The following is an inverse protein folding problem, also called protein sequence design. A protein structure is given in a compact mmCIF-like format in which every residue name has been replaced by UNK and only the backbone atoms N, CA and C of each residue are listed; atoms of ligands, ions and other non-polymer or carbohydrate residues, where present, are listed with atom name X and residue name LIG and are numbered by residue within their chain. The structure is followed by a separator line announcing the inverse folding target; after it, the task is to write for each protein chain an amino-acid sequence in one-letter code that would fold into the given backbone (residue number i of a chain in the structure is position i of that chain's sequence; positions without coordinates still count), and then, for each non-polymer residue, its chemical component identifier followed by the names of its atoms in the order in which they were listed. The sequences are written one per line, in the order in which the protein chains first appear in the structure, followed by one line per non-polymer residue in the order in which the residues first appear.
data_IF_510711221424
#
_entry.id   IF_510711221424
#
_cell.length_a   1.000
_cell.length_b   1.000
_cell.length_c   1.000
_cell.angle_alpha   90.00
_cell.angle_beta   90.00
_cell.angle_gamma   90.00
#
_symmetry.space_group_name_H-M   'P 1'
#
loop_
_entity.id
_entity.type
_entity.pdbx_description
1 polymer ?
#
# COMPACT_ATOMS: atom_id res chain seq x y z
N UNK A 1 -13.00 -0.64 2.36
CA UNK A 1 -13.69 -0.45 1.64
C UNK A 1 -14.20 0.48 1.18
N UNK A 2 -15.24 0.95 1.52
CA UNK A 2 -15.67 2.84 1.19
C UNK A 2 -14.52 3.49 0.35
N UNK A 3 -13.60 3.66 1.31
CA UNK A 3 -12.44 4.51 0.58
C UNK A 3 -11.51 4.12 -0.26
N UNK A 4 -11.47 2.64 -0.41
CA UNK A 4 -10.79 2.26 -1.73
C UNK A 4 -11.39 2.35 -2.69
N UNK A 5 -13.20 2.23 -2.99
CA UNK A 5 -13.83 2.19 -4.07
C UNK A 5 -13.95 3.78 -4.29
N UNK A 6 -14.28 4.97 -3.50
CA UNK A 6 -13.77 5.96 -3.48
C UNK A 6 -12.38 6.41 -4.24
N UNK A 7 -11.37 6.18 -3.54
CA UNK A 7 -9.94 6.35 -4.36
C UNK A 7 -9.80 5.98 -6.07
N UNK A 8 -10.42 4.48 -5.93
CA UNK A 8 -10.36 4.31 -7.37
C UNK A 8 -11.02 4.86 -8.25
N UNK A 9 -12.08 5.74 -8.39
CA UNK A 9 -12.56 6.84 -9.02
C UNK A 9 -12.21 7.65 -8.97
N UNK A 10 -11.93 8.52 -8.02
CA UNK A 10 -10.59 9.56 -8.12
C UNK A 10 -9.44 9.52 -8.79
N UNK A 11 -8.42 8.21 -9.20
CA UNK A 11 -7.44 7.27 -9.37
C UNK A 11 -7.60 7.70 -10.77
N UNK A 12 -8.71 6.96 -11.43
CA UNK A 12 -9.22 6.79 -12.97
C UNK A 12 -9.25 8.26 -13.46
N UNK A 13 -9.91 9.56 -12.63
CA UNK A 13 -10.33 10.36 -13.40
C UNK A 13 -8.84 11.25 -13.32
N UNK A 14 -7.96 11.03 -12.64
CA UNK A 14 -6.67 12.39 -12.42
C UNK A 14 -6.32 11.49 -14.08
N UNK A 15 -6.08 9.42 -13.90
CA UNK A 15 -5.16 9.36 -15.05
C UNK A 15 -5.89 9.37 -16.78
N UNK A 16 -7.23 9.64 -16.24
CA UNK A 16 -7.71 10.49 -17.46
C UNK A 16 -7.52 11.98 -17.95
N UNK A 17 -7.03 12.99 -16.44
CA UNK A 17 -6.96 14.06 -17.04
C UNK A 17 -5.63 14.26 -17.88
N UNK A 18 -4.97 13.33 -17.12
CA UNK A 18 -3.34 13.32 -17.19
C UNK A 18 -2.70 12.65 -19.00
N UNK A 19 -3.93 11.95 -19.05
CA UNK A 19 -4.26 10.61 -20.16
C UNK A 19 -2.71 10.00 -20.25
N UNK A 20 -2.62 9.10 -19.09
CA UNK A 20 -1.75 8.07 -18.73
C UNK A 20 -2.41 6.90 -18.30
N UNK A 21 -3.06 5.38 -18.73
CA UNK A 21 -3.10 4.20 -18.39
C UNK A 21 -2.65 3.68 -17.28
N UNK A 22 -2.56 4.43 -15.96
CA UNK A 22 -1.88 4.02 -15.08
C UNK A 22 -2.58 2.77 -13.40
N UNK A 23 -3.76 2.84 -14.07
CA UNK A 23 -4.48 1.46 -13.48
C UNK A 23 -4.71 0.37 -14.48
N UNK A 24 -4.12 -0.46 -14.17
CA UNK A 24 -4.36 -1.46 -14.74
C UNK A 24 -5.76 -2.75 -14.05
N UNK A 25 -7.01 -2.98 -15.06
CA UNK A 25 -7.94 -3.64 -14.30
C UNK A 25 -7.66 -5.21 -14.44
N UNK A 26 -7.10 -5.76 -13.79
CA UNK A 26 -6.45 -7.17 -13.63
C UNK A 26 -7.59 -7.60 -13.12
N UNK A 27 -8.87 -7.71 -12.27
CA UNK A 27 -9.06 -8.17 -11.52
C UNK A 27 -8.37 -8.50 -10.11
N UNK A 28 -8.86 -8.62 -8.97
CA UNK A 28 -8.35 -9.39 -7.85
C UNK A 28 -8.74 -11.06 -7.29
N UNK A 29 -8.45 -12.01 -7.15
CA UNK A 29 -8.42 -13.47 -6.55
C UNK A 29 -8.40 -13.31 -5.67
N UNK A 30 -9.18 -13.76 -4.56
CA UNK A 30 -8.54 -13.63 -3.14
C UNK A 30 -8.83 -15.42 -2.81
N UNK A 31 -7.59 -16.27 -2.72
CA UNK A 31 -7.92 -17.47 -2.89
C UNK A 31 -8.24 -18.03 -1.19
N UNK A 32 -9.20 -18.80 -0.77
CA UNK A 32 -9.26 -19.18 0.54
C UNK A 32 -9.13 -20.71 0.77
N UNK A 33 -8.80 -20.77 1.67
CA UNK A 33 -8.97 -22.61 2.27
C UNK A 33 -10.15 -23.18 2.42
N UNK A 34 -10.81 -22.49 2.95
CA UNK A 34 -11.81 -22.74 3.76
C UNK A 34 -12.77 -21.29 4.06
N UNK A 35 -14.57 -21.53 4.04
CA UNK A 35 -15.18 -20.44 3.86
C UNK A 35 -15.48 -20.48 5.68
N UNK A 36 -14.49 -19.48 6.52
CA UNK A 36 -14.27 -18.79 7.64
C UNK A 36 -15.14 -17.62 8.24
N UNK A 37 -15.11 -17.42 9.36
CA UNK A 37 -15.91 -16.36 9.48
C UNK A 37 -14.82 -15.17 9.18
N UNK A 38 -14.05 -14.88 8.38
CA UNK A 38 -13.27 -13.56 7.39
C UNK A 38 -13.69 -13.65 6.34
N UNK A 39 -14.03 -15.04 5.73
CA UNK A 39 -14.62 -14.64 4.50
C UNK A 39 -15.30 -14.20 4.41
N UNK A 40 -16.90 -14.70 5.00
CA UNK A 40 -17.89 -14.64 5.31
C UNK A 40 -17.85 -12.73 5.33
N UNK A 41 -17.14 -12.20 6.55
CA UNK A 41 -17.29 -11.29 6.80
C UNK A 41 -16.61 -10.24 5.30
N UNK A 42 -15.50 -10.46 4.84
CA UNK A 42 -15.54 -10.36 3.33
C UNK A 42 -16.73 -10.12 2.19
N UNK A 43 -17.05 -11.27 2.14
CA UNK A 43 -18.46 -11.04 1.47
C UNK A 43 -19.41 -10.21 1.52
N UNK A 44 -19.78 -10.12 3.08
CA UNK A 44 -20.46 -9.39 3.27
C UNK A 44 -19.99 -7.59 3.30
N UNK A 45 -19.22 -7.40 3.05
CA UNK A 45 -18.49 -6.13 3.39
C UNK A 45 -18.42 -5.51 1.61
N UNK A 46 -18.13 -6.65 0.98
CA UNK A 46 -18.28 -6.56 -0.41
C UNK A 46 -19.67 -6.36 -1.13
N UNK A 47 -20.81 -7.08 -0.27
CA UNK A 47 -21.85 -6.93 -0.97
C UNK A 47 -22.95 -5.70 -0.45
N UNK A 48 -22.33 -5.19 1.02
CA UNK A 48 -22.59 -3.84 1.87
C UNK A 48 -22.17 -2.82 1.13
N UNK A 49 -20.93 -2.65 0.23
CA UNK A 49 -20.17 -1.89 -0.40
C UNK A 49 -21.11 -1.71 -1.96
N UNK A 50 -21.84 -2.69 -2.84
CA UNK A 50 -21.87 -2.65 -4.00
C UNK A 50 -20.71 -3.20 -4.98
N UNK A 51 -19.96 -3.93 -4.07
CA UNK A 51 -18.83 -3.90 -5.20
C UNK A 51 -19.51 -5.43 -6.30
N UNK A 52 -18.52 -5.52 -7.22
CA UNK A 52 -19.34 -7.00 -8.13
C UNK A 52 -18.16 -7.64 -7.65
N UNK A 53 -18.48 -8.69 -7.15
CA UNK A 53 -17.71 -9.95 -7.28
C UNK A 53 -18.11 -11.12 -7.49
N UNK A 54 -17.36 -12.60 -8.05
CA UNK A 54 -18.26 -13.96 -7.87
C UNK A 54 -17.19 -14.68 -6.61
N UNK A 55 -18.07 -16.10 -6.41
CA UNK A 55 -17.25 -17.02 -5.95
C UNK A 55 -16.86 -18.11 -6.65
N UNK A 56 -16.03 -18.64 -6.67
CA UNK A 56 -15.35 -19.88 -7.92
C UNK A 56 -14.93 -20.33 -6.92
N UNK A 57 -15.78 -21.57 -6.98
CA UNK A 57 -15.53 -22.91 -6.37
C UNK A 57 -14.06 -23.35 -6.73
N UNK A 58 -13.63 -24.89 -6.16
CA UNK A 58 -12.37 -25.16 -6.54
C UNK A 58 -12.30 -25.83 -8.32
N UNK A 59 -13.17 -26.24 -8.67
CA UNK A 59 -13.29 -27.07 -9.75
C UNK A 59 -12.99 -25.41 -10.99
N UNK A 60 -13.95 -24.59 -10.61
CA UNK A 60 -14.35 -23.44 -11.49
C UNK A 60 -12.75 -22.89 -11.19
N UNK A 61 -12.29 -22.49 -10.23
CA UNK A 61 -10.87 -22.08 -10.15
C UNK A 61 -9.87 -22.89 -11.15
N UNK A 62 -9.61 -24.09 -10.50
CA UNK A 62 -8.90 -25.00 -11.32
C UNK A 62 -9.49 -24.63 -12.75
N UNK A 63 -10.03 -24.97 -13.52
CA UNK A 63 -10.22 -24.96 -15.01
C UNK A 63 -10.43 -23.42 -15.30
N UNK A 64 -10.06 -22.15 -14.71
CA UNK A 64 -9.93 -20.85 -14.91
C UNK A 64 -8.48 -20.49 -14.82
N UNK A 65 -7.53 -21.14 -14.26
CA UNK A 65 -6.82 -20.97 -14.03
C UNK A 65 -5.76 -21.77 -13.45
N UNK A 66 -5.34 -22.21 -14.59
CA UNK A 66 -4.80 -23.75 -14.86
C UNK A 66 -3.16 -23.53 -14.29
N UNK A 67 -2.61 -22.26 -14.97
CA UNK A 67 -1.47 -21.94 -14.12
C UNK A 67 -1.55 -21.75 -12.69
N UNK A 68 -2.17 -21.80 -11.28
CA UNK A 68 -2.30 -22.06 -10.30
C UNK A 68 -2.30 -23.21 -9.77
N UNK A 69 -1.43 -23.40 -9.08
CA UNK A 69 -1.76 -24.79 -8.64
C UNK A 69 -3.04 -24.49 -7.13
N UNK A 70 -4.10 -25.09 -7.28
CA UNK A 70 -4.73 -24.94 -6.17
C UNK A 70 -5.16 -26.13 -4.90
N UNK A 71 -4.02 -26.61 -4.89
CA UNK A 71 -3.69 -27.73 -3.30
C UNK A 71 -3.87 -26.90 -1.99
N UNK A 72 -4.74 -27.29 -1.26
CA UNK A 72 -5.20 -26.25 -0.55
C UNK A 72 -6.04 -25.17 -0.58
N UNK A 73 -6.90 -25.11 -1.37
CA UNK A 73 -7.88 -23.93 -2.08
C UNK A 73 -8.56 -24.63 -2.31
N UNK A 74 -9.88 -23.87 -1.20
CA UNK A 74 -11.35 -24.91 -1.69
C UNK A 74 -12.21 -23.74 -2.73
N UNK A 75 -11.73 -22.60 -2.77
CA UNK A 75 -12.51 -21.10 -3.20
C UNK A 75 -11.85 -20.46 -3.52
N UNK A 76 -12.48 -19.64 -4.15
CA UNK A 76 -12.01 -18.01 -4.37
C UNK A 76 -12.85 -17.08 -4.55
N UNK A 77 -12.60 -15.78 -4.15
CA UNK A 77 -13.39 -14.37 -4.09
C UNK A 77 -12.94 -13.75 -5.28
N UNK A 78 -13.42 -13.46 -6.48
CA UNK A 78 -12.72 -12.59 -7.68
C UNK A 78 -13.89 -11.60 -7.62
N UNK A 79 -12.94 -9.93 -7.71
CA UNK A 79 -13.76 -8.68 -7.82
C UNK A 79 -13.16 -8.80 -9.20
N UNK A 80 -13.99 -8.46 -10.16
CA UNK A 80 -13.61 -8.00 -11.68
C UNK A 80 -12.98 -6.65 -12.33
N UNK A 81 -13.71 -5.43 -11.11
CA UNK A 81 -13.23 -3.73 -11.69
C UNK A 81 -12.07 -4.03 -10.86
N UNK A 82 -11.34 -4.41 -9.82
CA UNK A 82 -10.52 -4.17 -9.09
C UNK A 82 -8.82 -4.30 -9.87
N UNK A 83 -8.04 -4.23 -9.18
CA UNK A 83 -6.80 -4.14 -10.04
C UNK A 83 -5.38 -3.39 -9.76
N UNK A 84 -4.44 -3.15 -10.56
CA UNK A 84 -3.38 -2.95 -10.44
C UNK A 84 -3.13 -1.11 -10.49
N UNK A 85 -2.67 -0.33 -9.56
CA UNK A 85 -2.04 1.16 -9.83
C UNK A 85 -0.12 1.03 -9.79
N UNK A 86 -0.07 1.72 -11.23
CA UNK A 86 1.42 1.36 -11.37
C UNK A 86 1.94 2.96 -10.09
N UNK A 87 2.59 2.36 -9.11
CA UNK A 87 2.26 3.45 -7.76
C UNK A 87 3.52 4.41 -7.98
N UNK A 88 4.60 4.12 -8.70
CA UNK A 88 5.86 5.44 -9.46
C UNK A 88 5.25 6.10 -9.92
N UNK A 89 4.97 5.77 -11.12
CA UNK A 89 3.99 6.85 -12.03
C UNK A 89 2.86 7.83 -11.87
N UNK A 90 1.80 6.75 -10.74
CA UNK A 90 0.85 7.69 -10.36
C UNK A 90 1.08 8.47 -9.69
N UNK A 91 2.31 8.60 -8.87
CA UNK A 91 2.90 9.60 -7.48
C UNK A 91 3.02 11.00 -8.87
N UNK A 92 4.26 10.35 -9.87
CA UNK A 92 4.58 10.98 -10.66
C UNK A 92 3.41 11.92 -11.24
N UNK A 93 2.53 11.54 -11.85
CA UNK A 93 1.36 12.14 -12.29
C UNK A 93 0.50 12.80 -11.59
N UNK A 94 0.52 12.54 -9.99
CA UNK A 94 -0.29 13.38 -9.03
C UNK A 94 1.01 14.55 -8.90
N UNK A 95 2.05 14.88 -8.96
CA UNK A 95 2.88 15.87 -8.55
C UNK A 95 2.47 16.58 -9.84
N UNK A 96 3.32 15.97 -11.17
CA UNK A 96 2.86 17.18 -12.33
C UNK A 96 1.38 17.58 -12.79
N UNK A 97 -0.05 16.95 -11.64
CA UNK A 97 -1.22 17.82 -11.64
C UNK A 97 -0.99 18.70 -11.02
N UNK A 98 -0.74 18.65 -9.67
CA UNK A 98 -0.59 19.80 -8.88
C UNK A 98 0.58 20.68 -9.29
N UNK A 99 1.69 20.73 -9.77
CA UNK A 99 2.27 21.45 -10.41
C UNK A 99 1.56 22.44 -11.57
N UNK A 100 0.80 22.05 -12.76
CA UNK A 100 -0.34 22.60 -13.37
C UNK A 100 -1.42 23.39 -12.43
N UNK A 101 -1.72 23.08 -11.38
CA UNK A 101 -2.71 23.60 -10.69
C UNK A 101 -1.97 24.43 -9.68
N UNK A 102 -0.76 25.24 -9.90
CA UNK A 102 0.22 26.45 -9.32
C UNK A 102 0.51 25.96 -8.02
N UNK A 103 0.84 24.82 -7.42
CA UNK A 103 1.23 23.88 -6.55
C UNK A 103 3.12 24.17 -6.69
N UNK A 104 3.64 24.42 -6.16
CA UNK A 104 5.54 24.15 -6.07
C UNK A 104 5.87 22.99 -5.85
N UNK A 105 6.81 22.65 -6.27
CA UNK A 105 8.04 21.09 -5.65
C UNK A 105 9.01 21.64 -5.73
N UNK A 106 9.58 21.11 -4.43
CA UNK A 106 10.88 21.77 -3.58
C UNK A 106 11.83 20.38 -3.40
N UNK A 107 12.91 20.12 -3.62
CA UNK A 107 13.67 19.15 -3.03
C UNK A 107 14.07 19.89 -1.84
N UNK A 108 13.96 19.50 -0.51
CA UNK A 108 14.48 19.85 0.77
C UNK A 108 14.37 18.97 1.89
N UNK A 109 15.22 18.33 2.72
CA UNK A 109 15.21 17.54 3.84
C UNK A 109 14.72 18.78 5.13
N UNK A 110 14.04 17.73 6.00
CA UNK A 110 13.46 18.29 7.06
C UNK A 110 13.88 17.47 8.50
N UNK A 111 14.88 18.23 9.24
CA UNK A 111 15.66 17.64 10.29
C UNK A 111 14.34 17.17 11.27
N UNK A 112 14.96 16.58 12.53
CA UNK A 112 14.03 15.65 13.47
C UNK A 112 13.73 17.77 13.92
N UNK A 113 12.20 17.33 14.60
CA UNK A 113 11.40 18.64 15.08
C UNK A 113 11.22 18.60 16.54
N UNK A 114 11.85 19.25 17.29
CA UNK A 114 12.63 19.18 18.71
C UNK A 114 11.98 20.90 19.12
N UNK A 115 10.79 20.45 20.34
CA UNK A 115 10.58 21.58 21.27
C UNK A 115 10.19 22.93 20.09
N UNK A 116 9.05 23.00 20.26
CA UNK A 116 7.94 23.86 19.65
C UNK A 116 7.60 25.28 20.26
N UNK A 117 8.56 26.08 19.55
CA UNK A 117 8.07 27.50 19.29
C UNK A 117 6.86 27.61 19.02
N UNK A 118 6.09 28.44 18.50
CA UNK A 118 4.98 28.98 17.35
C UNK A 118 5.56 28.26 16.20
N UNK A 119 4.77 27.48 15.81
CA UNK A 119 5.22 26.86 14.57
C UNK A 119 4.23 27.85 13.20
N UNK A 120 5.06 28.71 13.58
CA UNK A 120 4.94 29.79 12.20
C UNK A 120 5.71 29.58 10.88
N UNK A 121 7.06 28.55 11.38
CA UNK A 121 7.98 28.45 10.21
C UNK A 121 8.71 27.41 10.61
N UNK A 122 9.30 26.26 9.71
CA UNK A 122 10.46 24.97 9.76
C UNK A 122 11.86 25.33 9.02
N UNK A 123 13.09 25.11 9.43
CA UNK A 123 14.37 24.87 8.54
C UNK A 123 14.54 23.28 8.53
N UNK A 124 14.84 23.42 6.83
CA UNK A 124 15.57 22.39 6.30
C UNK A 124 17.22 22.37 6.95
N UNK A 125 17.50 21.07 6.82
CA UNK A 125 18.67 20.56 7.08
C UNK A 125 19.50 21.81 6.63
N UNK A 126 19.56 22.68 5.16
CA UNK A 126 20.46 23.09 4.29
C UNK A 126 19.75 24.92 5.36
N UNK A 127 19.01 25.11 5.92
CA UNK A 127 18.69 26.03 7.29
C UNK A 127 18.18 27.15 6.35
N UNK A 128 17.05 26.83 5.29
CA UNK A 128 16.21 27.80 4.39
C UNK A 128 15.25 27.22 5.47
N UNK A 129 14.19 28.22 5.30
CA UNK A 129 13.23 28.64 6.24
C UNK A 129 12.06 29.03 5.55
N UNK A 130 11.05 27.82 5.88
CA UNK A 130 9.76 27.40 5.18
C UNK A 130 8.55 28.10 6.47
N UNK A 131 8.09 28.79 6.04
CA UNK A 131 6.75 29.56 6.73
C UNK A 131 5.26 29.14 5.54
N UNK A 132 4.39 29.22 6.46
CA UNK A 132 2.97 28.56 5.69
C UNK A 132 2.06 28.94 7.02
N UNK A 133 0.91 29.07 6.72
CA UNK A 133 -0.05 28.82 7.36
C UNK A 133 -0.53 27.53 7.99
N UNK A 134 -0.42 26.33 7.38
CA UNK A 134 -0.83 25.19 7.69
C UNK A 134 1.01 24.27 7.08
N UNK A 135 0.85 23.57 7.50
CA UNK A 135 1.76 22.07 7.52
C UNK A 135 1.38 20.61 7.66
N UNK A 136 1.84 20.04 6.91
CA UNK A 136 1.10 18.91 6.97
C UNK A 136 2.31 17.99 6.32
N UNK A 137 2.85 16.80 7.60
CA UNK A 137 3.77 16.24 8.11
C UNK A 137 3.21 14.84 6.95
N UNK A 138 3.39 14.36 6.19
CA UNK A 138 3.11 13.03 5.14
C UNK A 138 4.65 12.18 4.92
N UNK A 139 5.55 11.84 5.85
CA UNK A 139 7.13 11.81 5.79
C UNK A 139 6.95 10.18 5.79
N UNK A 140 5.71 9.56 5.51
CA UNK A 140 6.33 8.01 5.45
C UNK A 140 7.00 7.51 6.81
N UNK A 141 7.48 6.48 6.24
CA UNK A 141 8.55 5.91 7.44
C UNK A 141 9.45 6.57 8.69
N UNK A 142 9.35 7.72 8.28
CA UNK A 142 10.72 8.65 8.64
C UNK A 142 9.68 9.38 9.52
N UNK A 143 8.19 9.68 9.73
CA UNK A 143 7.54 10.64 10.38
C UNK A 143 7.76 10.40 11.68
N UNK A 144 7.42 9.13 12.32
CA UNK A 144 8.14 8.89 13.75
C UNK A 144 9.64 9.50 14.15
N UNK A 145 10.74 9.83 13.09
CA UNK A 145 12.15 10.24 13.45
C UNK A 145 12.19 11.61 13.65
N UNK A 146 10.45 12.18 12.48
CA UNK A 146 10.45 14.02 12.70
C UNK A 146 9.79 14.15 13.84
N UNK A 147 9.30 13.73 14.36
CA UNK A 147 8.35 13.71 15.65
C UNK A 147 8.94 13.03 16.44
N UNK A 148 9.87 12.44 17.25
CA UNK A 148 10.17 11.53 18.01
C UNK A 148 10.01 11.59 19.17
N UNK A 149 9.49 13.05 19.91
CA UNK A 149 8.64 13.04 20.57
C UNK A 149 7.55 12.82 21.27
N UNK A 150 6.52 12.92 20.14
CA UNK A 150 5.34 12.39 19.62
C UNK A 150 5.10 10.65 18.83
N UNK A 151 5.80 10.44 17.99
CA UNK A 151 5.42 9.65 17.40
C UNK A 151 6.52 8.32 17.12
N UNK A 152 7.51 8.49 18.09
CA UNK A 152 8.76 7.22 18.11
C UNK A 152 8.34 6.05 18.54
N UNK A 153 7.17 6.09 19.64
CA UNK A 153 6.51 5.01 20.01
C UNK A 153 5.27 4.20 19.27
N UNK A 154 5.10 4.91 18.41
CA UNK A 154 3.41 5.15 17.89
C UNK A 154 3.53 4.36 16.63
N UNK A 155 4.83 4.97 15.40
CA UNK A 155 5.31 4.40 14.69
C UNK A 155 6.41 3.37 14.40
N UNK A 156 6.18 2.02 13.86
CA UNK A 156 7.02 1.25 13.79
C UNK A 156 7.24 0.78 12.34
N UNK A 157 8.24 1.26 11.38
CA UNK A 157 8.56 0.88 10.14
C UNK A 157 9.16 -0.63 10.71
N UNK A 158 9.00 -0.70 9.50
CA UNK A 158 9.13 -2.64 9.16
C UNK A 158 9.73 -3.11 7.60
N UNK A 159 10.84 -3.80 7.24
CA UNK A 159 11.31 -3.97 6.02
C UNK A 159 10.08 -4.80 5.51
N UNK A 160 9.98 -4.72 4.04
CA UNK A 160 9.39 -5.34 3.45
C UNK A 160 10.42 -5.94 1.81
N UNK A 161 10.14 -7.07 1.48
CA UNK A 161 10.53 -7.34 0.49
C UNK A 161 9.64 -7.89 -0.31
N UNK A 162 10.25 -7.49 -2.29
CA UNK A 162 9.34 -7.80 -3.35
C UNK A 162 9.97 -8.80 -4.21
N UNK A 163 9.43 -9.27 -5.35
CA UNK A 163 10.23 -10.30 -5.82
C UNK A 163 9.51 -9.89 -7.55
N UNK A 164 10.06 -9.97 -8.58
CA UNK A 164 9.81 -10.28 -9.73
C UNK A 164 10.33 -11.37 -10.67
N UNK A 165 9.25 -12.05 -11.10
CA UNK A 165 9.90 -13.51 -11.66
C UNK A 165 9.58 -13.49 -13.01
N UNK A 166 10.53 -13.55 -13.80
CA UNK A 166 10.79 -13.62 -15.30
C UNK A 166 9.31 -14.71 -15.81
N UNK A 167 8.24 -14.17 -16.48
CA UNK A 167 7.31 -15.17 -17.56
C UNK A 167 7.87 -16.29 -18.51
N UNK A 168 7.64 -17.13 -18.73
CA UNK A 168 8.20 -18.66 -20.02
C UNK A 168 7.78 -17.58 -21.02
N UNK A 169 9.07 -17.41 -22.00
CA UNK A 169 8.76 -16.48 -23.36
C UNK A 169 7.25 -17.13 -24.10
N UNK A 170 6.77 -16.40 -24.17
CA UNK A 170 5.20 -17.04 -25.28
C UNK A 170 3.99 -17.24 -24.34
N UNK A 171 4.43 -17.55 -22.85
CA UNK A 171 3.03 -17.67 -22.07
C UNK A 171 2.37 -16.79 -21.35
N UNK A 172 1.48 -16.16 -22.42
CA UNK A 172 0.63 -14.90 -21.60
C UNK A 172 -0.40 -15.60 -20.45
N UNK A 173 -0.17 -16.52 -19.92
CA UNK A 173 -1.32 -17.17 -18.27
C UNK A 173 -0.54 -16.61 -17.30
N UNK A 174 0.44 -15.84 -17.54
CA UNK A 174 1.17 -15.18 -15.87
C UNK A 174 0.83 -13.60 -16.21
N UNK A 175 0.46 -12.91 -17.72
CA UNK A 175 0.03 -11.47 -17.93
C UNK A 175 -1.56 -11.67 -17.97
N UNK A 176 -1.98 -10.09 -17.63
CA UNK A 176 -3.34 -9.54 -17.61
C UNK A 176 -3.70 -9.78 -18.90
N UNK A 177 -4.83 -10.01 -19.45
CA UNK A 177 -6.22 -10.29 -18.40
C UNK A 177 -6.14 -12.20 -17.96
N UNK A 178 -5.02 -13.02 -18.68
CA UNK A 178 -5.51 -14.28 -18.04
C UNK A 178 -4.74 -14.71 -16.53
N UNK A 179 -4.14 -13.29 -16.27
CA UNK A 179 -3.84 -13.49 -14.77
C UNK A 179 -4.37 -12.10 -13.50
N UNK A 180 -4.75 -12.12 -12.80
CA UNK A 180 -5.52 -11.40 -12.02
C UNK A 180 -4.63 -11.08 -10.98
N UNK A 181 -4.43 -9.77 -10.33
CA UNK A 181 -3.48 -9.69 -9.36
C UNK A 181 -4.48 -10.77 -8.44
N UNK A 182 -3.60 -11.67 -6.97
CA UNK A 182 -3.99 -12.34 -6.84
C UNK A 182 -3.66 -12.18 -4.90
N UNK A 183 -4.01 -12.91 -4.19
CA UNK A 183 -3.46 -13.15 -2.52
C UNK A 183 -4.27 -14.45 -1.70
N UNK A 184 -3.30 -15.08 -1.27
CA UNK A 184 -4.08 -15.87 -0.29
C UNK A 184 -3.41 -15.13 1.31
N UNK A 185 -4.55 -15.15 1.77
CA UNK A 185 -4.59 -14.61 3.11
C UNK A 185 -3.70 -15.16 4.17
N UNK A 186 -4.35 -16.70 4.24
CA UNK A 186 -3.88 -17.90 4.63
C UNK A 186 -2.35 -18.24 5.01
N UNK A 187 -1.63 -18.20 3.68
CA UNK A 187 -0.35 -17.89 3.36
C UNK A 187 0.59 -16.56 3.74
N UNK A 188 -0.47 -15.31 3.74
CA UNK A 188 -0.06 -14.14 3.86
C UNK A 188 0.86 -13.41 2.81
N UNK A 189 0.44 -14.19 1.45
CA UNK A 189 1.18 -13.58 0.33
C UNK A 189 0.10 -13.09 -0.88
N UNK A 190 0.53 -12.25 -1.52
CA UNK A 190 0.26 -11.43 -2.92
C UNK A 190 1.19 -11.38 -3.72
N UNK A 191 0.40 -10.85 -4.72
CA UNK A 191 1.38 -10.82 -6.21
C UNK A 191 0.24 -10.46 -7.46
N UNK A 192 0.96 -10.00 -8.32
CA UNK A 192 0.55 -9.32 -9.87
C UNK A 192 0.88 -9.72 -10.35
N UNK A 193 0.12 -9.90 -11.94
CA UNK A 193 0.71 -10.37 -13.18
C UNK A 193 1.61 -9.90 -13.32
N UNK A 194 2.34 -10.25 -14.84
CA UNK A 194 3.42 -9.29 -15.32
C UNK A 194 2.54 -8.44 -16.20
N UNK A 195 2.96 -7.54 -15.59
CA UNK A 195 2.56 -6.09 -16.35
C UNK A 195 3.70 -5.24 -16.78
N UNK A 196 3.56 -4.90 -18.46
CA UNK A 196 4.14 -4.16 -19.17
C UNK A 196 6.07 -5.08 -19.22
N UNK A 197 6.27 -6.45 -19.21
CA UNK A 197 6.92 -7.12 -19.28
C UNK A 197 7.92 -7.17 -17.95
N UNK A 198 7.79 -6.57 -17.21
CA UNK A 198 8.20 -6.54 -15.87
C UNK A 198 8.46 -7.46 -14.86
N UNK A 199 7.87 -8.25 -15.39
CA UNK A 199 7.55 -9.89 -14.82
C UNK A 199 6.48 -10.20 -13.56
N UNK A 200 6.65 -11.32 -13.41
CA UNK A 200 5.27 -11.82 -12.58
C UNK A 200 5.69 -11.64 -10.71
N UNK A 201 5.10 -10.68 -10.38
CA UNK A 201 5.07 -9.84 -8.94
C UNK A 201 4.70 -11.04 -7.50
N UNK A 202 5.16 -11.12 -6.97
CA UNK A 202 5.10 -11.82 -5.18
C UNK A 202 6.17 -10.96 -3.89
N UNK A 203 4.97 -11.04 -3.05
CA UNK A 203 5.36 -10.55 -1.93
C UNK A 203 4.70 -10.93 -0.90
N UNK A 204 5.17 -11.23 0.48
CA UNK A 204 4.80 -11.86 1.56
C UNK A 204 3.78 -10.24 2.43
N UNK A 205 3.20 -11.00 2.81
CA UNK A 205 2.07 -9.53 3.72
C UNK A 205 2.43 -9.80 5.26
N UNK A 206 3.52 -10.48 5.36
CA UNK A 206 4.12 -10.28 6.36
C UNK A 206 4.60 -9.71 7.45
N UNK A 207 4.71 -8.78 8.01
CA UNK A 207 5.43 -8.13 8.64
C UNK A 207 6.63 -8.32 8.96
N UNK A 208 7.75 -7.23 8.31
CA UNK A 208 9.11 -8.39 8.19
C UNK A 208 9.58 -7.43 9.46
N UNK A 209 11.15 -7.59 10.12
CA UNK A 209 11.77 -6.55 11.41
C UNK A 209 11.54 -5.09 11.48
N UNK A 210 11.09 -4.78 12.02
CA UNK A 210 11.46 -3.23 12.60
C UNK A 210 12.93 -2.42 12.38
N UNK A 211 13.00 -1.51 11.45
CA UNK A 211 14.43 -0.99 10.71
C UNK A 211 14.10 0.13 11.31
N UNK A 212 15.17 1.19 10.88
CA UNK A 212 16.40 2.19 11.10
C UNK A 212 15.74 2.70 9.18
N UNK A 213 14.57 3.45 9.31
CA UNK A 213 14.31 3.68 7.45
C UNK A 213 15.80 4.23 7.18
N UNK A 214 16.80 4.99 7.68
CA UNK A 214 18.14 5.56 6.85
C UNK A 214 19.02 4.64 6.92
N UNK A 215 18.98 3.82 7.43
CA UNK A 215 20.30 2.61 7.71
C UNK A 215 19.99 1.24 7.11
N UNK A 216 18.67 0.71 6.61
CA UNK A 216 18.28 -0.37 6.43
C UNK A 216 18.87 -0.76 5.20
N UNK A 217 19.63 -1.72 4.99
CA UNK A 217 19.78 -2.28 3.39
C UNK A 217 18.55 -2.56 2.97
N UNK A 218 19.08 -1.50 1.64
CA UNK A 218 18.43 -1.70 0.18
C UNK A 218 18.16 -3.24 -0.79
N UNK A 219 18.93 -3.91 -0.42
CA UNK A 219 19.34 -4.93 -0.87
C UNK A 219 18.10 -6.04 -0.39
N UNK A 220 17.57 -6.85 -0.87
CA UNK A 220 16.78 -7.89 -1.15
C UNK A 220 17.56 -8.84 0.08
N UNK A 221 17.11 -9.90 0.87
CA UNK A 221 18.18 -10.88 1.31
C UNK A 221 18.01 -12.11 0.96
N UNK A 222 18.85 -12.92 0.83
CA UNK A 222 19.13 -14.20 0.32
C UNK A 222 17.87 -15.08 0.56
N UNK A 223 17.58 -15.08 2.16
CA UNK A 223 16.45 -15.76 2.88
C UNK A 223 15.55 -15.62 2.00
N UNK A 224 14.95 -14.31 2.25
CA UNK A 224 13.52 -14.36 1.80
C UNK A 224 13.55 -14.27 0.03
N UNK A 225 14.82 -14.15 -0.73
CA UNK A 225 14.31 -14.51 -2.22
C UNK A 225 14.48 -16.19 -2.51
N UNK A 226 14.88 -16.78 -1.59
CA UNK A 226 14.78 -18.90 -2.00
C UNK A 226 13.50 -18.92 -1.07
N UNK A 227 12.72 -17.96 0.19
CA UNK A 227 11.25 -18.27 0.43
C UNK A 227 10.05 -17.88 -0.79
N UNK A 228 10.77 -16.71 -1.51
CA UNK A 228 10.13 -16.31 -2.75
C UNK A 228 9.93 -17.76 -3.63
N UNK A 229 11.32 -18.11 -4.25
CA UNK A 229 11.41 -19.18 -4.93
C UNK A 229 10.41 -20.81 -4.31
N UNK A 230 10.65 -20.82 -3.45
CA UNK A 230 9.91 -22.09 -2.87
C UNK A 230 8.34 -21.81 -3.26
N UNK A 231 7.88 -20.59 -2.93
CA UNK A 231 6.49 -20.37 -2.40
C UNK A 231 6.13 -20.22 -4.26
N UNK A 232 6.68 -19.88 -5.16
CA UNK A 232 6.36 -19.95 -6.51
C UNK A 232 6.83 -20.91 -7.07
N UNK A 233 7.63 -21.93 -6.83
CA UNK A 233 7.97 -23.58 -7.38
C UNK A 233 6.30 -24.22 -7.09
N UNK A 234 6.20 -24.17 -5.84
CA UNK A 234 4.84 -24.88 -5.15
C UNK A 234 3.63 -24.28 -5.83
N UNK A 235 3.06 -22.97 -5.92
CA UNK A 235 2.11 -22.12 -6.36
C UNK A 235 1.90 -22.09 -7.75
N UNK A 236 2.59 -21.73 -8.55
CA UNK A 236 3.10 -21.58 -9.85
C UNK A 236 4.18 -22.31 -10.54
N UNK A 237 3.66 -23.58 -10.61
CA UNK A 237 4.88 -24.82 -11.34
C UNK A 237 5.51 -24.09 -12.27
N UNK A 238 5.05 -24.00 -13.41
CA UNK A 238 5.50 -23.60 -14.43
C UNK A 238 6.53 -21.99 -14.43
N UNK A 239 6.29 -21.49 -13.17
CA UNK A 239 7.78 -20.32 -12.99
C UNK A 239 8.79 -20.96 -11.84
N UNK A 240 8.52 -22.47 -11.91
CA UNK A 240 10.13 -23.06 -10.73
C UNK A 240 11.06 -22.79 -10.92
N UNK A 241 11.43 -23.00 -12.27
CA UNK A 241 12.63 -22.64 -12.54
C UNK A 241 13.01 -21.07 -13.40
N UNK A 242 11.79 -20.14 -13.21
CA UNK A 242 12.18 -18.56 -13.50
C UNK A 242 13.02 -17.92 -12.88
N UNK A 243 14.09 -17.24 -12.92
CA UNK A 243 14.72 -16.02 -12.55
C UNK A 243 14.05 -15.23 -12.19
N UNK A 244 14.66 -15.02 -10.71
CA UNK A 244 14.00 -13.25 -10.21
C UNK A 244 14.69 -12.41 -11.47
N UNK A 245 14.46 -11.05 -12.21
CA UNK A 245 14.32 -10.39 -12.45
C UNK A 245 14.72 -8.95 -11.78
N UNK A 246 13.93 -8.80 -10.98
CA UNK A 246 13.91 -7.80 -10.09
C UNK A 246 13.22 -7.95 -8.40
N UNK A 247 14.01 -7.14 -7.59
CA UNK A 247 13.93 -7.28 -6.41
C UNK A 247 13.84 -5.92 -5.20
N UNK A 248 12.59 -5.79 -4.88
CA UNK A 248 12.74 -4.13 -4.12
C UNK A 248 12.32 -4.13 -2.66
N UNK A 249 13.15 -3.62 -1.82
CA UNK A 249 13.00 -2.84 -0.29
C UNK A 249 12.16 -2.07 -0.41
N UNK A 250 11.21 -2.40 0.40
CA UNK A 250 10.08 -1.20 0.86
C UNK A 250 10.04 -0.83 2.24
N UNK A 251 9.65 -0.31 3.00
CA UNK A 251 9.35 0.29 4.58
C UNK A 251 7.46 0.50 4.08
N UNK A 252 7.41 -0.67 5.57
CA UNK A 252 5.98 0.20 5.77
C UNK A 252 5.71 1.11 7.45
N UNK A 253 5.15 1.94 7.39
CA UNK A 253 4.91 2.67 8.67
C UNK A 253 3.58 2.16 9.29
N UNK A 254 3.78 1.16 9.77
CA UNK A 254 3.01 0.87 10.86
C UNK A 254 2.42 1.29 11.98
N UNK A 255 0.76 1.20 12.61
CA UNK A 255 0.52 1.78 13.39
C UNK A 255 0.16 1.00 14.27
N UNK A 256 -0.28 0.73 15.87
CA UNK A 256 -1.00 -0.34 16.41
C UNK A 256 -1.71 -0.95 15.75
N UNK A 257 -2.59 -0.60 15.50
CA UNK A 257 -3.93 -1.27 14.78
C UNK A 257 -4.03 -1.51 13.18
N UNK A 258 -2.75 -0.64 12.30
CA UNK A 258 -2.80 -0.78 11.32
C UNK A 258 -3.75 0.10 10.39
N UNK A 259 -4.67 1.51 11.37
CA UNK A 259 -5.46 2.36 11.09
C UNK A 259 -4.60 3.65 10.49
N UNK A 260 -4.73 3.95 9.69
CA UNK A 260 -4.10 5.32 9.53
C UNK A 260 -3.96 6.58 10.68
N UNK A 261 -3.19 7.13 10.54
CA UNK A 261 -2.55 8.71 11.79
C UNK A 261 -3.24 9.66 10.57
N UNK A 262 -4.05 10.40 11.26
CA UNK A 262 -4.35 11.75 11.01
C UNK A 262 -4.74 13.05 12.17
N UNK A 263 -3.84 13.67 12.55
CA UNK A 263 -4.05 14.55 13.96
C UNK A 263 -3.61 15.39 13.83
N UNK A 264 -3.89 16.63 14.63
CA UNK A 264 -3.02 17.87 14.74
C UNK A 264 -2.47 17.38 15.38
N UNK A 265 -0.51 18.03 15.92
CA UNK A 265 0.19 17.92 16.61
C UNK A 265 -0.23 18.61 17.85
N UNK A 266 0.04 17.86 19.06
CA UNK A 266 -0.63 18.10 20.74
C UNK A 266 -0.81 19.79 20.48
N UNK A 267 0.81 20.30 20.60
CA UNK A 267 2.01 21.42 20.80
C UNK A 267 1.10 22.69 19.91
N UNK A 268 1.19 22.37 18.32
CA UNK A 268 1.17 22.86 17.47
C UNK A 268 -0.29 22.93 16.57
N UNK A 269 -0.98 23.62 16.57
CA UNK A 269 -2.75 23.56 16.45
C UNK A 269 -2.45 23.50 14.22
N UNK A 270 -1.61 24.14 13.92
CA UNK A 270 -1.63 24.39 12.58
C UNK A 270 -0.20 23.19 11.92
N UNK A 271 -0.01 22.26 12.74
CA UNK A 271 0.60 21.17 12.06
C UNK A 271 0.01 19.86 12.20
N UNK A 272 -0.26 19.04 11.01
CA UNK A 272 -0.92 17.42 10.83
C UNK A 272 0.16 16.58 10.82
N UNK A 273 -0.02 15.72 11.10
CA UNK A 273 0.82 14.39 11.34
C UNK A 273 -0.52 13.65 10.35
N UNK A 274 0.57 13.03 9.66
CA UNK A 274 -0.72 12.33 8.63
C UNK A 274 0.49 11.13 8.04
N UNK A 275 -0.09 9.82 8.38
CA UNK A 275 0.71 8.79 8.18
C UNK A 275 -0.07 7.21 8.47
N UNK A 276 0.57 6.12 8.92
CA UNK A 276 0.29 5.19 9.92
C UNK A 276 -0.17 4.35 8.20
N UNK A 277 -0.06 4.43 6.74
CA UNK A 277 -0.36 3.62 5.34
C UNK A 277 0.03 1.99 5.80
N UNK A 278 0.46 1.33 6.74
CA UNK A 278 0.64 0.43 7.41
C UNK A 278 0.35 -0.81 6.16
N UNK A 279 1.59 -0.54 5.03
CA UNK A 279 1.52 -1.43 3.91
C UNK A 279 0.21 -1.38 3.10
N UNK A 280 -0.80 -1.10 3.13
CA UNK A 280 -1.96 -0.39 2.33
C UNK A 280 -2.51 0.52 2.09
N UNK A 281 -1.58 2.00 2.44
CA UNK A 281 -2.23 3.17 2.28
C UNK A 281 -2.04 3.29 0.76
N UNK A 282 -1.61 3.23 0.36
CA UNK A 282 -0.81 3.96 -1.36
C UNK A 282 -2.60 3.86 -2.22
N UNK A 283 -3.50 2.96 -2.31
CA UNK A 283 -4.74 3.00 -3.07
C UNK A 283 -5.13 3.58 -2.33
N UNK A 284 -5.36 4.51 -1.39
CA UNK A 284 -6.31 5.22 -0.58
C UNK A 284 -5.92 6.80 -0.70
N UNK A 285 -4.79 7.03 -1.17
CA UNK A 285 -3.75 8.29 -1.66
C UNK A 285 -5.23 9.36 -1.57
N UNK A 286 -6.07 9.72 -2.76
CA UNK A 286 -6.51 11.10 -3.00
C UNK A 286 -7.80 10.49 -2.10
N UNK A 287 -8.59 9.79 -1.62
CA UNK A 287 -9.73 10.25 -0.50
C UNK A 287 -8.63 10.44 1.07
N UNK A 288 -7.81 9.90 0.94
CA UNK A 288 -6.61 10.54 1.87
C UNK A 288 -6.87 11.84 1.91
N UNK A 289 -6.14 12.55 0.81
CA UNK A 289 -6.03 13.48 0.62
C UNK A 289 -6.92 14.81 0.65
N UNK A 290 -8.21 14.34 0.24
CA UNK A 290 -9.47 15.07 0.21
C UNK A 290 -9.64 14.89 1.97
N UNK A 291 -9.51 14.17 2.42
CA UNK A 291 -9.93 14.18 3.95
C UNK A 291 -9.35 14.86 4.79
N UNK A 292 -8.07 14.84 4.80
CA UNK A 292 -6.95 15.36 5.25
C UNK A 292 -7.12 17.02 4.73
N UNK A 293 -7.35 17.60 3.23
CA UNK A 293 -7.72 18.78 3.36
C UNK A 293 -9.22 19.43 3.73
N UNK A 294 -9.87 18.74 4.23
CA UNK A 294 -11.30 18.88 4.55
C UNK A 294 -11.11 18.81 6.02
N UNK A 295 -10.30 18.35 7.08
CA UNK A 295 -9.78 17.82 8.19
C UNK A 295 -9.17 20.37 8.54
N UNK A 296 -8.04 20.27 7.43
CA UNK A 296 -7.67 21.51 7.76
C UNK A 296 -8.80 22.64 7.52
N UNK A 297 -9.50 22.65 6.74
CA UNK A 297 -10.69 23.31 6.40
C UNK A 297 -11.70 23.46 7.79
N UNK A 298 -12.18 22.77 7.91
CA UNK A 298 -13.25 22.64 9.06
C UNK A 298 -14.43 21.78 8.55
N UNK A 299 -14.33 21.19 7.26
CA UNK A 299 -15.28 20.73 6.59
C UNK A 299 -16.05 19.30 6.90
N UNK A 300 -14.95 18.60 7.74
CA UNK A 300 -15.33 17.03 7.93
C UNK A 300 -14.95 16.93 9.15
N UNK A 301 -15.61 15.87 9.86
CA UNK A 301 -15.28 15.57 11.33
C UNK A 301 -14.54 14.26 11.13
N UNK A 302 -13.40 14.71 12.34
CA UNK A 302 -11.95 13.61 12.91
C UNK A 302 -12.93 12.45 12.74
N UNK A 303 -12.11 11.68 12.43
CA UNK A 303 -12.55 9.86 12.51
C UNK A 303 -11.96 9.31 13.60
N UNK A 304 -12.31 9.17 14.66
CA UNK A 304 -11.55 8.65 15.91
C UNK A 304 -10.44 7.66 15.99
N UNK A 305 -10.50 7.08 15.08
CA UNK A 305 -10.03 5.72 14.52
C UNK A 305 -8.35 6.25 14.22
N UNK A 306 -8.37 7.58 13.54
CA UNK A 306 -7.32 8.27 13.18
C UNK A 306 -6.21 8.93 13.85
N UNK A 307 -6.85 9.41 15.19
CA UNK A 307 -6.37 10.23 16.00
C UNK A 307 -4.53 9.57 16.67
N UNK A 308 -3.99 10.50 17.41
CA UNK A 308 -3.20 10.10 18.43
C UNK A 308 -3.71 9.04 19.53
N UNK A 309 -4.68 9.99 19.97
CA UNK A 309 -5.03 8.91 21.01
C UNK A 309 -5.46 7.53 20.93
N UNK A 310 -5.91 7.13 19.64
CA UNK A 310 -6.39 5.66 19.02
C UNK A 310 -4.90 4.97 19.01
N UNK A 311 -3.66 5.50 19.07
CA UNK A 311 -2.37 4.86 18.54
C UNK A 311 -2.02 4.02 19.83
N UNK A 312 -1.30 3.15 19.86
CA UNK A 312 -0.91 2.57 20.88
C UNK A 312 0.83 2.15 20.78
N UNK A 313 1.64 2.00 21.99
CA UNK A 313 3.03 1.78 21.67
C UNK A 313 3.24 0.58 21.72
N UNK A 314 2.57 -0.83 21.64
CA UNK A 314 2.35 -1.73 20.73
C UNK A 314 1.86 -1.74 19.87
N UNK A 315 2.50 -2.99 18.98
CA UNK A 315 1.72 -3.58 17.73
C UNK A 315 1.36 -4.73 17.69
N UNK A 316 -0.12 -4.45 17.22
CA UNK A 316 -1.19 -5.56 17.43
C UNK A 316 -1.86 -6.38 16.38
N UNK A 317 -1.28 -5.50 15.32
CA UNK A 317 -1.25 -6.55 13.60
C UNK A 317 -0.11 -6.36 12.88
N UNK A 318 0.26 -7.57 12.74
CA UNK A 318 1.17 -8.27 12.15
C UNK A 318 1.24 -8.68 11.04
N UNK A 319 -0.12 -8.62 10.00
CA UNK A 319 -0.71 -8.21 8.97
C UNK A 319 -2.15 -7.96 8.51
N UNK A 320 -1.57 -7.66 7.30
CA UNK A 320 -2.98 -7.23 6.68
C UNK A 320 -4.61 -8.23 6.84
#
# INVERSE_FOLDING_TARGET
TRWSHRSLVQWKELFSAVRQPLFHETGVLWLARHYGAREQLTVETLQRSGVTFSILDHAQLAASYAQINTENVDFAIFEPHSGVLLARRAVAAVVEDALRQGAEYRTAEIGPIRNAGAADDFKTTAGEIISAEHFVFACGSWLGKVFSEVLASLIFPTRQEVFFFATPPGDARFAAPAMPTWLFQEDQVYGMPDLESRGFKIAFDQHGPIVDPDTQSRFASPEAAEQARSYVARRFPALRNSPIVESRVCQYENTSSGDFLVDRHPEHKNVWLVGGGSGHGFKHGPAMGEYVAGQILGEVPAEPRFSLASKETTQRRAVY
#
